data_IF_798950090631
#
_entry.id   IF_798950090631
#
_cell.length_a   1.000
_cell.length_b   1.000
_cell.length_c   1.000
_cell.angle_alpha   90.00
_cell.angle_beta   90.00
_cell.angle_gamma   90.00
#
_symmetry.space_group_name_H-M   'P 1'
#
loop_
_entity.id
_entity.type
_entity.pdbx_description
1 polymer ?
#
# COMPACT_ATOMS: atom_id res chain seq x y z
N UNK A 1 4.12 25.82 -12.11
CA UNK A 1 3.87 25.87 -13.55
C UNK A 1 5.01 25.12 -14.28
N UNK A 2 4.94 24.12 -15.13
CA UNK A 2 6.35 23.89 -15.75
C UNK A 2 6.68 24.41 -16.86
N UNK A 3 5.79 25.02 -17.82
CA UNK A 3 6.19 26.01 -19.23
C UNK A 3 6.10 27.81 -18.51
N UNK A 4 4.97 27.78 -17.71
CA UNK A 4 5.01 29.43 -17.19
C UNK A 4 5.77 29.87 -15.75
N UNK A 5 6.07 28.98 -15.03
CA UNK A 5 6.63 29.21 -13.73
C UNK A 5 8.39 29.53 -14.18
N UNK A 6 8.47 30.61 -12.68
CA UNK A 6 10.19 30.56 -12.83
C UNK A 6 10.87 30.03 -11.76
N UNK A 7 11.95 29.48 -12.13
CA UNK A 7 12.86 28.17 -11.79
C UNK A 7 12.89 28.02 -10.49
N UNK A 8 12.29 29.37 -9.40
CA UNK A 8 12.45 29.26 -8.16
C UNK A 8 11.29 28.48 -7.99
N UNK A 9 9.84 29.16 -8.65
CA UNK A 9 8.99 28.37 -7.92
C UNK A 9 8.32 26.65 -8.39
N UNK A 10 9.54 26.41 -9.01
CA UNK A 10 9.83 24.80 -9.68
C UNK A 10 10.59 24.47 -8.86
N UNK A 11 11.36 25.06 -8.36
CA UNK A 11 12.22 24.27 -6.95
C UNK A 11 11.50 24.04 -5.92
N UNK A 12 10.50 25.03 -5.60
CA UNK A 12 9.65 25.41 -4.54
C UNK A 12 8.51 24.81 -4.02
N UNK A 13 8.00 24.42 -5.00
CA UNK A 13 6.64 23.29 -5.31
C UNK A 13 7.12 21.90 -5.11
N UNK A 14 6.06 21.44 -4.09
CA UNK A 14 5.91 19.62 -4.52
C UNK A 14 5.50 18.89 -5.19
N UNK A 15 4.62 19.84 -6.36
CA UNK A 15 4.25 19.56 -7.16
C UNK A 15 4.23 20.33 -8.49
N UNK A 16 4.73 19.78 -10.19
CA UNK A 16 4.95 20.88 -10.53
C UNK A 16 3.83 20.23 -12.25
N UNK A 17 2.88 21.22 -12.49
CA UNK A 17 2.27 20.55 -13.64
C UNK A 17 3.09 21.09 -14.91
N UNK A 18 3.37 19.86 -15.39
CA UNK A 18 4.35 19.79 -16.84
C UNK A 18 3.22 20.37 -18.22
N UNK A 19 2.29 20.12 -18.30
CA UNK A 19 1.55 20.60 -19.15
C UNK A 19 0.76 21.95 -18.93
N UNK A 20 1.27 22.75 -17.46
CA UNK A 20 0.40 23.86 -17.45
C UNK A 20 -1.47 24.09 -17.26
N UNK A 21 -1.95 22.58 -17.27
CA UNK A 21 -3.22 22.92 -17.03
C UNK A 21 -3.97 22.54 -15.88
N UNK A 22 -4.65 23.25 -15.34
CA UNK A 22 -5.85 23.02 -14.00
C UNK A 22 -6.47 21.72 -14.01
N UNK A 23 -6.76 21.39 -14.96
CA UNK A 23 -7.66 20.21 -15.24
C UNK A 23 -6.51 18.67 -15.03
N UNK A 24 -5.23 19.02 -15.34
CA UNK A 24 -4.48 17.55 -14.17
C UNK A 24 -4.44 17.77 -12.65
N UNK A 25 -4.45 18.75 -12.15
CA UNK A 25 -5.10 18.90 -11.07
C UNK A 25 -6.11 18.07 -10.56
N UNK A 26 -7.29 17.73 -11.33
CA UNK A 26 -8.23 16.92 -10.87
C UNK A 26 -8.20 15.85 -11.34
N UNK A 27 -7.69 15.49 -12.15
CA UNK A 27 -7.33 14.25 -12.34
C UNK A 27 -6.15 13.39 -11.30
N UNK A 28 -5.01 14.64 -11.14
CA UNK A 28 -4.49 14.32 -9.71
C UNK A 28 -4.73 13.56 -8.51
N UNK A 29 -5.52 14.48 -7.80
CA UNK A 29 -6.39 14.00 -6.89
C UNK A 29 -7.52 12.74 -7.02
N UNK A 30 -8.10 12.26 -7.92
CA UNK A 30 -8.59 11.04 -8.31
C UNK A 30 -7.59 10.01 -7.92
N UNK A 31 -6.49 9.83 -8.70
CA UNK A 31 -5.73 8.81 -8.64
C UNK A 31 -5.12 9.10 -6.92
N UNK A 32 -5.12 10.11 -6.36
CA UNK A 32 -4.85 10.23 -4.83
C UNK A 32 -5.84 9.72 -3.95
N UNK A 33 -6.72 9.40 -4.45
CA UNK A 33 -8.00 9.17 -3.63
C UNK A 33 -8.17 7.55 -4.28
N UNK A 34 -7.79 6.94 -5.43
CA UNK A 34 -7.35 5.18 -5.90
C UNK A 34 -6.28 4.89 -5.03
N UNK A 35 -5.08 5.76 -4.56
CA UNK A 35 -3.93 5.37 -3.93
C UNK A 35 -4.50 5.00 -2.52
N UNK A 36 -5.04 5.83 -1.92
CA UNK A 36 -5.72 5.70 -0.34
C UNK A 36 -6.72 4.43 -0.63
N UNK A 37 -7.53 4.42 -1.60
CA UNK A 37 -8.64 3.54 -1.10
C UNK A 37 -8.06 2.08 -1.30
N UNK A 38 -6.71 2.60 -2.23
CA UNK A 38 -6.28 1.00 -2.20
C UNK A 38 -5.12 0.76 -1.21
N UNK A 39 -4.38 1.56 -0.01
CA UNK A 39 -3.48 1.54 1.00
C UNK A 39 -5.11 0.73 2.19
N UNK A 40 -6.16 1.34 2.16
CA UNK A 40 -7.37 0.73 3.03
C UNK A 40 -7.62 -0.73 2.97
N UNK A 41 -7.69 -1.04 1.44
CA UNK A 41 -7.71 -2.51 0.98
C UNK A 41 -6.32 -3.57 1.51
N UNK A 42 -5.09 -3.05 1.09
CA UNK A 42 -3.41 -3.53 1.58
C UNK A 42 -4.11 -3.59 3.16
N UNK A 43 -4.32 -2.46 4.18
CA UNK A 43 -3.84 -2.52 5.75
C UNK A 43 -4.93 -3.96 6.09
N UNK A 44 -6.34 -3.63 5.43
CA UNK A 44 -7.48 -4.72 5.71
C UNK A 44 -7.14 -5.80 5.39
N UNK A 45 -5.80 -6.06 4.87
CA UNK A 45 -5.40 -7.52 3.95
C UNK A 45 -4.51 -8.13 5.30
N UNK A 46 -3.08 -6.76 5.54
CA UNK A 46 -2.15 -7.44 6.59
C UNK A 46 -2.36 -7.45 7.91
N UNK A 47 -3.24 -6.51 8.54
CA UNK A 47 -3.91 -6.62 10.02
C UNK A 47 -4.57 -7.68 10.19
N UNK A 48 -5.37 -8.76 10.01
CA UNK A 48 -5.36 -10.38 10.15
C UNK A 48 -4.88 -11.31 9.82
N UNK A 49 -3.83 -10.97 8.86
CA UNK A 49 -2.86 -11.80 8.55
C UNK A 49 -1.79 -11.82 9.45
N UNK A 50 -1.12 -11.08 9.73
CA UNK A 50 -0.06 -10.84 11.31
C UNK A 50 -0.97 -11.31 12.31
N UNK A 51 -1.99 -10.74 12.22
CA UNK A 51 -2.41 -10.78 13.87
C UNK A 51 -2.87 -12.79 14.23
N UNK A 52 -2.90 -13.39 12.97
CA UNK A 52 -3.64 -14.72 12.86
C UNK A 52 -2.16 -15.39 12.89
N UNK A 53 -1.09 -15.03 12.07
CA UNK A 53 -0.25 -16.25 12.57
C UNK A 53 0.76 -15.82 14.05
N UNK A 54 0.12 -14.40 14.53
CA UNK A 54 0.92 -14.27 15.90
C UNK A 54 -0.09 -15.10 16.47
N UNK A 55 -1.54 -14.83 16.93
CA UNK A 55 -2.05 -16.14 17.71
C UNK A 55 -2.17 -17.45 17.78
N UNK A 56 -1.87 -18.07 16.10
CA UNK A 56 -1.67 -19.35 16.09
C UNK A 56 -0.14 -19.78 16.80
N UNK A 57 0.97 -19.39 16.69
CA UNK A 57 2.08 -19.34 17.45
C UNK A 57 2.01 -19.09 19.31
N UNK A 58 0.72 -18.59 19.61
CA UNK A 58 0.96 -18.01 20.58
C UNK A 58 0.05 -19.16 21.36
N UNK A 59 -0.93 -19.42 20.35
CA UNK A 59 -1.97 -20.46 20.91
C UNK A 59 -0.72 -22.10 21.30
N UNK A 60 -0.25 -22.14 19.69
CA UNK A 60 0.81 -23.15 20.23
C UNK A 60 1.48 -23.55 20.79
N UNK A 61 2.47 -22.13 21.84
CA UNK A 61 3.31 -22.30 23.04
C UNK A 61 1.93 -22.78 24.32
N UNK A 62 1.07 -22.20 24.35
CA UNK A 62 -0.18 -22.74 25.09
C UNK A 62 -0.25 -23.61 25.42
N UNK A 63 -0.56 -24.59 24.18
CA UNK A 63 -0.91 -25.65 24.20
C UNK A 63 0.38 -27.08 24.22
N UNK A 64 1.54 -26.39 24.20
CA UNK A 64 2.61 -27.46 24.42
C UNK A 64 2.89 -28.19 23.38
N UNK A 65 2.10 -27.66 22.36
CA UNK A 65 2.22 -28.45 21.07
C UNK A 65 3.91 -28.24 19.92
N UNK A 66 4.26 -28.69 19.24
CA UNK A 66 5.04 -28.81 18.04
C UNK A 66 4.60 -27.16 17.71
N UNK A 67 5.90 -26.99 17.53
CA UNK A 67 5.46 -25.04 16.33
C UNK A 67 5.10 -25.46 15.15
N UNK A 68 3.29 -24.99 14.79
CA UNK A 68 3.17 -25.47 13.33
C UNK A 68 3.78 -24.66 11.71
N UNK A 69 4.63 -23.42 12.42
CA UNK A 69 5.62 -22.63 11.41
C UNK A 69 6.78 -22.95 12.17
N UNK A 70 7.70 -22.79 11.13
CA UNK A 70 8.72 -22.38 11.67
C UNK A 70 9.21 -21.32 11.17
N UNK A 71 10.09 -20.23 12.07
CA UNK A 71 10.38 -19.07 11.82
C UNK A 71 10.81 -18.75 10.53
N UNK A 72 11.85 -19.26 9.82
CA UNK A 72 11.88 -19.01 8.34
C UNK A 72 10.25 -19.23 7.43
N UNK A 73 9.52 -20.25 7.79
CA UNK A 73 8.25 -19.75 6.94
C UNK A 73 7.84 -18.66 7.49
N UNK A 74 7.93 -18.30 8.68
CA UNK A 74 6.89 -17.16 8.72
C UNK A 74 7.70 -15.75 8.08
N UNK A 75 8.65 -15.76 8.29
CA UNK A 75 9.58 -14.95 7.13
C UNK A 75 9.25 -14.86 5.71
N UNK A 76 9.67 -16.26 5.44
CA UNK A 76 8.74 -16.34 3.67
C UNK A 76 7.30 -15.95 3.29
N UNK A 77 6.21 -16.20 4.46
CA UNK A 77 4.92 -15.67 4.28
C UNK A 77 4.92 -14.03 4.42
N UNK A 78 5.67 -13.42 5.24
CA UNK A 78 5.69 -11.97 5.22
C UNK A 78 6.65 -11.02 4.25
N UNK A 79 7.26 -11.73 3.53
CA UNK A 79 7.97 -11.25 2.12
C UNK A 79 6.86 -11.58 1.10
N UNK A 80 6.30 -12.69 0.73
CA UNK A 80 5.66 -13.08 -0.21
C UNK A 80 3.77 -12.12 -0.74
N UNK A 81 3.58 -12.06 1.08
CA UNK A 81 2.30 -11.06 1.05
C UNK A 81 3.04 -9.37 0.88
N UNK A 82 3.90 -9.46 1.35
CA UNK A 82 4.44 -8.28 0.82
C UNK A 82 4.39 -7.97 -0.66
N UNK A 83 4.93 -8.34 -1.12
CA UNK A 83 5.62 -8.39 -2.25
C UNK A 83 4.20 -8.42 -3.11
N UNK A 84 3.46 -9.34 -2.98
CA UNK A 84 1.95 -9.42 -3.78
C UNK A 84 1.51 -8.43 -3.74
N UNK A 85 1.48 -7.76 -2.26
CA UNK A 85 0.53 -6.64 -2.19
C UNK A 85 1.30 -5.40 -2.60
N UNK A 86 2.29 -5.14 -3.01
CA UNK A 86 2.94 -4.15 -3.08
C UNK A 86 2.98 -3.75 -4.78
N UNK A 87 2.71 -5.32 -5.48
CA UNK A 87 2.87 -4.99 -6.62
C UNK A 87 2.04 -5.70 -7.89
N UNK A 88 0.97 -6.50 -7.04
CA UNK A 88 -0.11 -6.98 -7.48
C UNK A 88 -1.93 -6.53 -6.71
N UNK A 89 -1.72 -6.47 -5.72
CA UNK A 89 -3.90 -6.50 -5.11
C UNK A 89 -4.04 -4.88 -5.44
N UNK A 90 -3.46 -3.95 -5.46
CA UNK A 90 -3.98 -2.42 -5.42
C UNK A 90 -4.46 -2.14 -6.90
N UNK A 91 -3.65 -3.25 -8.03
CA UNK A 91 -3.93 -2.89 -9.78
C UNK A 91 -5.03 -2.69 -9.86
N UNK A 92 -6.35 -2.52 -9.83
CA UNK A 92 -7.96 -2.88 -10.58
C UNK A 92 -8.41 -2.93 -9.28
N UNK A 93 -9.68 -2.11 -8.93
CA UNK A 93 -11.18 -2.49 -8.67
C UNK A 93 -11.81 -0.56 -9.06
N UNK A 94 -12.54 -0.51 -9.64
CA UNK A 94 -13.22 0.45 -9.72
C UNK A 94 -14.22 0.49 -9.01
N UNK A 95 -14.57 1.56 -8.02
CA UNK A 95 -15.91 1.50 -7.78
C UNK A 95 -17.00 2.21 -8.82
N UNK A 96 -17.57 1.14 -9.18
CA UNK A 96 -18.57 1.44 -9.77
C UNK A 96 -20.05 2.41 -8.53
N UNK A 97 -20.06 3.77 -8.68
CA UNK A 97 -20.70 4.34 -7.62
C UNK A 97 -20.52 5.40 -8.02
#
# INVERSE_FOLDING_TARGET
MGIKGTEVTKEAADMVLTDDNFATIASAVKEGRRVYDNLKKTILFVLPTNLAQGLLIIIAILAGAMLPLTPIQILWMNMATSTTLSFGWPTNLPKKG
#
